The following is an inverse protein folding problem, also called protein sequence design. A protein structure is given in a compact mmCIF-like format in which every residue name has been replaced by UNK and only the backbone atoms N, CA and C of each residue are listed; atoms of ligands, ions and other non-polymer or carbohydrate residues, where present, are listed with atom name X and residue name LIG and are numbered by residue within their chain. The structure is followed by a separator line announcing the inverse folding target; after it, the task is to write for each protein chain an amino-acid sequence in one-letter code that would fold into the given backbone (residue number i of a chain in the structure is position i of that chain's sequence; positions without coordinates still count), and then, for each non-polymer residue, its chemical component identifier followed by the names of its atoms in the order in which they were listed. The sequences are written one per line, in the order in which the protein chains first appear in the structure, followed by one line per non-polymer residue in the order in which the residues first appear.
data_IF_128844176760
#
_entry.id   IF_128844176760
#
_cell.length_a   1.000
_cell.length_b   1.000
_cell.length_c   1.000
_cell.angle_alpha   90.00
_cell.angle_beta   90.00
_cell.angle_gamma   90.00
#
_symmetry.space_group_name_H-M   'P 1'
#
loop_
_entity.id
_entity.type
_entity.pdbx_description
1 polymer ?
#
# COMPACT_ATOMS: atom_id res chain seq x y z
N UNK A 1 29.30 -10.17 -23.92
CA UNK A 1 28.54 -8.56 -24.17
C UNK A 1 27.65 -8.50 -23.05
N UNK A 2 27.51 -8.10 -22.24
CA UNK A 2 26.19 -7.60 -21.39
C UNK A 2 24.72 -6.53 -22.40
N UNK A 3 24.06 -7.36 -22.52
CA UNK A 3 22.59 -6.59 -23.31
C UNK A 3 21.58 -6.49 -22.38
N UNK A 4 20.22 -5.45 -22.74
CA UNK A 4 19.31 -5.59 -22.04
C UNK A 4 18.64 -5.76 -23.15
N UNK A 5 18.98 -6.23 -24.56
CA UNK A 5 17.86 -6.22 -25.74
C UNK A 5 17.22 -8.13 -25.67
N UNK A 6 15.97 -8.15 -26.10
CA UNK A 6 15.37 -9.23 -26.33
C UNK A 6 15.87 -10.47 -26.68
N UNK A 7 17.03 -10.89 -26.97
CA UNK A 7 17.47 -12.21 -27.86
C UNK A 7 18.82 -13.39 -27.07
N UNK A 8 18.25 -14.76 -27.46
CA UNK A 8 19.33 -15.62 -27.20
C UNK A 8 20.83 -14.73 -26.40
N UNK A 9 21.65 -15.39 -25.45
CA UNK A 9 22.98 -14.98 -25.36
C UNK A 9 23.62 -16.67 -24.92
N UNK A 10 24.22 -16.87 -25.74
CA UNK A 10 25.15 -18.46 -25.35
C UNK A 10 25.80 -18.38 -24.06
N UNK A 11 25.82 -19.05 -23.17
CA UNK A 11 26.76 -18.77 -21.76
C UNK A 11 26.95 -20.28 -21.56
N UNK A 12 28.11 -20.81 -20.49
CA UNK A 12 28.21 -21.88 -20.28
C UNK A 12 27.32 -22.27 -19.02
N UNK A 13 27.16 -23.45 -18.84
CA UNK A 13 26.33 -23.50 -17.68
C UNK A 13 26.92 -23.13 -16.13
N UNK A 14 26.46 -22.64 -15.22
CA UNK A 14 27.09 -22.32 -14.16
C UNK A 14 27.21 -23.63 -13.16
N UNK A 15 26.69 -24.65 -13.00
CA UNK A 15 26.73 -25.82 -12.78
C UNK A 15 25.42 -25.77 -11.34
N UNK A 16 24.65 -24.81 -11.37
CA UNK A 16 23.75 -24.84 -10.26
C UNK A 16 22.28 -24.88 -10.99
N UNK A 17 21.63 -25.24 -11.08
CA UNK A 17 20.65 -25.37 -10.89
C UNK A 17 18.59 -24.74 -10.54
N UNK A 18 17.92 -24.42 -10.89
CA UNK A 18 16.54 -24.06 -10.33
C UNK A 18 15.57 -25.17 -9.83
N UNK A 19 14.79 -25.24 -9.36
CA UNK A 19 13.51 -26.81 -8.85
C UNK A 19 13.06 -27.42 -10.24
N UNK A 20 13.10 -26.48 -11.02
CA UNK A 20 12.70 -26.94 -12.69
C UNK A 20 13.55 -27.23 -12.87
N UNK A 21 14.76 -27.64 -12.81
CA UNK A 21 16.38 -28.07 -13.43
C UNK A 21 16.86 -26.99 -14.32
N UNK A 22 16.27 -25.80 -14.84
CA UNK A 22 17.00 -25.07 -15.42
C UNK A 22 18.75 -24.03 -14.93
N UNK A 23 18.55 -23.91 -15.28
CA UNK A 23 20.85 -23.50 -14.84
C UNK A 23 20.46 -21.98 -14.58
N UNK A 24 21.33 -21.60 -13.50
CA UNK A 24 20.73 -20.44 -12.89
C UNK A 24 21.15 -19.31 -13.80
N UNK A 25 22.14 -19.47 -15.43
CA UNK A 25 22.38 -18.21 -15.79
C UNK A 25 21.08 -17.92 -16.75
N UNK A 26 20.14 -18.75 -16.53
CA UNK A 26 19.03 -17.99 -17.12
C UNK A 26 18.10 -16.97 -16.37
N UNK A 27 18.61 -16.88 -15.26
CA UNK A 27 18.19 -15.87 -14.06
C UNK A 27 19.23 -14.52 -14.70
N UNK A 28 20.22 -14.30 -14.92
CA UNK A 28 21.20 -13.07 -15.32
C UNK A 28 20.53 -12.76 -16.72
N UNK A 29 19.47 -11.66 -16.52
CA UNK A 29 19.22 -11.08 -17.63
C UNK A 29 20.06 -9.84 -18.24
N UNK A 30 20.97 -9.63 -17.57
CA UNK A 30 21.98 -8.28 -18.12
C UNK A 30 23.01 -8.51 -18.49
N UNK A 31 23.74 -10.24 -18.11
CA UNK A 31 24.64 -10.88 -18.30
C UNK A 31 26.16 -10.19 -17.96
N UNK A 32 25.79 -9.55 -16.50
CA UNK A 32 26.71 -9.70 -15.22
C UNK A 32 27.36 -10.90 -14.70
N UNK A 33 26.67 -11.61 -15.04
CA UNK A 33 27.14 -13.01 -13.76
C UNK A 33 26.75 -13.17 -12.71
N UNK A 34 25.74 -12.14 -12.05
CA UNK A 34 25.21 -12.02 -10.93
C UNK A 34 23.63 -12.11 -11.09
N UNK A 35 22.92 -12.66 -10.13
CA UNK A 35 21.32 -12.34 -10.11
C UNK A 35 21.18 -11.77 -9.11
N UNK A 36 20.65 -10.48 -9.71
CA UNK A 36 20.17 -9.46 -8.61
C UNK A 36 18.84 -8.46 -8.92
N UNK A 37 18.71 -7.53 -8.62
CA UNK A 37 17.88 -6.26 -8.83
C UNK A 37 18.09 -5.49 -10.47
N UNK A 38 19.31 -5.76 -10.91
CA UNK A 38 19.69 -5.40 -12.18
C UNK A 38 18.72 -6.38 -13.67
N UNK A 39 19.06 -7.10 -12.81
CA UNK A 39 18.10 -8.36 -13.53
C UNK A 39 16.63 -8.10 -13.79
N UNK A 40 16.14 -7.70 -12.79
CA UNK A 40 14.98 -7.47 -12.41
C UNK A 40 14.62 -6.66 -13.64
N UNK A 41 15.03 -4.81 -13.43
CA UNK A 41 14.86 -4.22 -14.67
C UNK A 41 14.98 -4.29 -16.23
N UNK A 42 15.66 -5.70 -16.26
CA UNK A 42 15.84 -5.89 -17.85
C UNK A 42 14.45 -6.76 -18.21
N UNK A 43 13.82 -7.53 -16.86
CA UNK A 43 12.89 -7.89 -17.37
C UNK A 43 11.52 -7.22 -17.78
N UNK A 44 11.41 -6.57 -16.97
CA UNK A 44 10.85 -5.18 -16.61
C UNK A 44 11.08 -4.18 -18.06
N UNK A 45 11.66 -4.16 -18.55
CA UNK A 45 12.44 -3.12 -20.14
C UNK A 45 11.49 -4.06 -21.10
N UNK A 46 11.31 -5.84 -20.76
CA UNK A 46 11.35 -6.37 -22.21
C UNK A 46 9.91 -7.30 -22.00
N UNK A 47 9.37 -7.00 -20.49
CA UNK A 47 8.09 -7.72 -20.20
C UNK A 47 6.65 -7.74 -21.23
N UNK A 48 6.14 -8.60 -21.43
CA UNK A 48 4.91 -8.95 -22.25
C UNK A 48 5.68 -8.71 -23.85
N UNK A 49 6.85 -8.79 -24.03
CA UNK A 49 7.59 -9.34 -25.36
C UNK A 49 7.53 -10.85 -25.34
N UNK A 50 7.07 -11.37 -26.56
CA UNK A 50 6.66 -12.63 -26.68
C UNK A 50 7.91 -13.54 -27.46
N UNK A 51 8.04 -14.78 -26.86
CA UNK A 51 8.79 -15.82 -27.35
C UNK A 51 7.80 -17.34 -26.77
N UNK A 52 8.25 -18.42 -27.90
CA UNK A 52 6.88 -18.99 -28.22
C UNK A 52 6.69 -20.28 -26.69
N UNK A 53 7.33 -20.06 -25.10
CA UNK A 53 6.57 -20.35 -24.12
C UNK A 53 5.82 -20.41 -23.61
N UNK A 54 4.94 -21.58 -23.60
CA UNK A 54 3.80 -21.56 -23.01
C UNK A 54 4.32 -21.45 -21.64
N UNK A 55 3.48 -20.44 -20.64
CA UNK A 55 3.23 -20.82 -18.99
C UNK A 55 3.14 -21.84 -18.56
N UNK A 56 3.28 -23.01 -18.06
CA UNK A 56 2.46 -24.26 -17.26
C UNK A 56 1.58 -23.51 -16.65
N UNK A 57 0.01 -24.35 -17.06
CA UNK A 57 -0.88 -23.76 -15.67
C UNK A 57 -0.70 -23.87 -14.56
N UNK A 58 -1.27 -22.79 -14.01
CA UNK A 58 -1.08 -22.73 -12.44
C UNK A 58 -1.30 -23.98 -12.18
N UNK A 59 -0.88 -25.06 -11.14
CA UNK A 59 -1.47 -26.07 -10.29
C UNK A 59 -2.70 -26.02 -9.60
N UNK A 60 -3.59 -26.55 -10.64
CA UNK A 60 -5.06 -26.33 -9.49
C UNK A 60 -5.30 -27.04 -8.69
N UNK A 61 -4.52 -26.19 -7.02
CA UNK A 61 -4.84 -26.41 -5.84
C UNK A 61 -6.32 -26.29 -5.42
N UNK A 62 -6.83 -27.06 -4.05
CA UNK A 62 -7.99 -27.14 -4.01
C UNK A 62 -8.21 -26.15 -2.93
N UNK A 63 -7.56 -25.74 -2.37
CA UNK A 63 -7.35 -24.58 -1.06
C UNK A 63 -6.81 -23.35 -1.55
N UNK A 64 -7.59 -22.55 -0.81
CA UNK A 64 -6.70 -20.93 -1.05
C UNK A 64 -5.90 -21.25 0.87
N UNK A 65 -5.00 -20.72 0.76
CA UNK A 65 -3.80 -20.58 2.11
C UNK A 65 -3.95 -19.37 2.55
N UNK A 66 -3.77 -18.00 1.85
CA UNK A 66 -3.92 -16.83 2.97
C UNK A 66 -5.14 -16.00 2.01
N UNK A 67 -4.91 -14.60 1.86
CA UNK A 67 -6.15 -13.81 1.57
C UNK A 67 -5.01 -12.52 0.96
N UNK A 68 -5.79 -11.88 -0.09
CA UNK A 68 -4.87 -10.76 -0.47
C UNK A 68 -5.90 -9.80 -0.67
N UNK A 69 -6.02 -8.52 -0.39
CA UNK A 69 -7.03 -7.48 -0.29
C UNK A 69 -6.37 -6.07 0.01
N UNK A 70 -7.23 -5.24 -0.89
CA UNK A 70 -6.77 -3.74 0.04
C UNK A 70 -7.24 -3.51 0.95
N UNK A 71 -6.64 -3.27 2.16
CA UNK A 71 -6.27 -2.40 3.14
C UNK A 71 -6.49 -1.31 3.46
N UNK A 72 -7.76 -0.67 3.29
CA UNK A 72 -8.54 0.26 3.44
C UNK A 72 -9.88 0.78 3.77
N UNK A 73 -10.77 1.09 4.31
CA UNK A 73 -11.92 1.65 4.63
C UNK A 73 -12.71 2.65 4.08
N UNK A 74 -12.09 3.59 3.21
CA UNK A 74 -12.34 4.60 2.73
C UNK A 74 -13.28 3.43 1.42
N UNK A 75 -14.71 4.30 1.11
CA UNK A 75 -15.92 4.07 -0.01
C UNK A 75 -15.86 5.58 -0.43
N UNK A 76 -15.24 6.40 -0.32
CA UNK A 76 -14.83 7.56 -1.60
C UNK A 76 -13.61 8.36 -1.16
N UNK A 77 -13.48 8.71 -2.61
CA UNK A 77 -12.49 9.64 -3.35
C UNK A 77 -12.84 10.73 -3.74
N UNK A 78 -12.17 11.83 -3.85
CA UNK A 78 -12.26 13.13 -4.82
C UNK A 78 -11.04 12.80 -6.16
N UNK A 79 -11.66 13.87 -6.95
CA UNK A 79 -11.04 14.08 -7.79
C UNK A 79 -9.80 15.18 -7.49
N UNK A 80 -8.71 14.76 -8.49
CA UNK A 80 -7.33 15.01 -7.88
C UNK A 80 -6.71 14.48 -6.58
N UNK A 81 -7.51 14.04 -6.01
CA UNK A 81 -6.99 13.69 -4.60
C UNK A 81 -5.91 12.42 -4.75
N UNK A 82 -4.89 12.75 -4.02
CA UNK A 82 -3.75 11.57 -4.23
C UNK A 82 -3.89 10.84 -3.24
N UNK A 83 -4.05 9.78 -3.62
CA UNK A 83 -4.76 8.24 -2.66
C UNK A 83 -3.21 7.18 -2.68
N UNK A 84 -3.32 6.50 -1.26
CA UNK A 84 -2.40 5.37 -1.23
C UNK A 84 -3.43 4.54 -0.43
N UNK A 85 -3.68 3.52 -1.30
CA UNK A 85 -4.08 2.17 -0.89
C UNK A 85 -3.31 0.97 -0.41
N UNK A 86 -3.01 0.98 0.57
CA UNK A 86 -2.06 -0.50 1.33
C UNK A 86 -2.59 -1.90 0.91
N UNK A 87 -1.80 -2.63 0.19
CA UNK A 87 -1.92 -3.99 0.24
C UNK A 87 -1.69 -4.75 0.83
N UNK A 88 -2.57 -6.02 1.68
CA UNK A 88 -2.16 -6.91 2.91
C UNK A 88 -2.20 -8.27 1.75
N UNK A 89 -1.10 -8.96 2.38
CA UNK A 89 -1.24 -10.36 2.37
C UNK A 89 -1.54 -11.49 3.46
N UNK A 90 -2.27 -12.23 3.66
CA UNK A 90 -2.48 -12.84 4.68
C UNK A 90 -3.36 -11.93 5.62
N UNK A 91 -4.12 -12.61 6.81
CA UNK A 91 -4.88 -11.84 7.82
C UNK A 91 -4.67 -11.97 9.07
N UNK A 92 -4.59 -11.21 9.91
CA UNK A 92 -4.61 -10.73 11.36
C UNK A 92 -6.12 -12.41 12.07
N UNK A 93 -5.47 -12.39 13.17
CA UNK A 93 -6.03 -13.79 13.69
C UNK A 93 -5.79 -14.96 12.58
N UNK A 94 -5.61 -15.19 11.38
CA UNK A 94 -5.52 -16.49 11.03
C UNK A 94 -3.63 -16.88 10.94
N UNK A 95 -3.54 -18.39 10.17
CA UNK A 95 -2.57 -18.70 10.57
C UNK A 95 -1.47 -17.78 9.40
N UNK A 96 -0.30 -17.47 9.86
CA UNK A 96 0.91 -16.98 9.03
C UNK A 96 1.24 -17.40 7.98
N UNK A 97 1.59 -16.51 7.03
CA UNK A 97 2.04 -17.25 5.52
C UNK A 97 3.25 -17.20 5.57
N UNK A 98 4.11 -18.36 4.81
CA UNK A 98 5.53 -18.35 5.08
C UNK A 98 6.15 -18.42 3.34
N UNK A 99 6.85 -16.90 2.93
CA UNK A 99 6.75 -16.85 1.47
C UNK A 99 8.49 -16.24 1.55
N UNK A 100 8.47 -16.60 0.40
CA UNK A 100 10.03 -15.74 0.05
C UNK A 100 9.71 -14.38 -1.30
N UNK A 101 8.61 -14.79 -1.90
CA UNK A 101 8.95 -14.04 -3.30
C UNK A 101 6.82 -13.92 -2.87
N UNK A 102 6.32 -12.96 -4.36
CA UNK A 102 5.47 -12.64 -4.44
C UNK A 102 5.16 -12.05 -5.65
N UNK A 103 4.56 -12.08 -6.82
CA UNK A 103 3.82 -11.50 -7.47
C UNK A 103 2.38 -11.41 -7.93
N UNK A 104 1.50 -10.47 -8.41
CA UNK A 104 0.28 -10.17 -8.55
C UNK A 104 0.16 -8.61 -9.38
N UNK A 105 -1.29 -8.84 -10.21
CA UNK A 105 -1.39 -7.58 -11.20
C UNK A 105 -2.96 -6.85 -10.47
N UNK A 106 -2.81 -5.44 -10.26
CA UNK A 106 -3.54 -4.58 -9.85
C UNK A 106 -4.27 -4.16 -10.87
N UNK A 107 -5.68 -4.80 -11.42
CA UNK A 107 -6.40 -3.79 -12.39
C UNK A 107 -7.06 -2.80 -12.41
N UNK A 108 -7.54 -1.64 -12.83
CA UNK A 108 -8.24 -0.62 -12.73
C UNK A 108 -8.61 -0.10 -13.82
N UNK A 109 -9.89 0.91 -13.48
CA UNK A 109 -10.00 1.78 -15.08
C UNK A 109 -9.56 2.87 -14.77
N UNK A 110 -8.46 2.77 -16.30
CA UNK A 110 -7.69 3.96 -16.82
C UNK A 110 -8.08 5.30 -16.87
N UNK A 111 -9.66 5.55 -17.26
CA UNK A 111 -9.99 6.18 -17.31
C UNK A 111 -10.73 6.97 -15.92
N UNK A 112 -10.20 6.68 -15.00
CA UNK A 112 -10.79 7.26 -13.56
C UNK A 112 -9.26 7.62 -12.81
N UNK A 113 -8.23 7.33 -13.18
CA UNK A 113 -6.62 7.50 -12.76
C UNK A 113 -5.63 8.56 -13.95
N UNK A 114 -5.09 9.11 -12.96
CA UNK A 114 -4.40 9.43 -13.85
C UNK A 114 -3.14 9.10 -14.33
N UNK A 115 -1.78 9.18 -15.18
CA UNK A 115 -0.88 8.44 -15.43
C UNK A 115 -0.20 8.17 -14.59
N UNK A 116 0.21 9.07 -13.04
CA UNK A 116 0.79 8.66 -12.13
C UNK A 116 0.70 7.53 -10.95
N UNK A 117 0.46 6.39 -11.56
CA UNK A 117 0.30 5.04 -10.99
C UNK A 117 1.56 4.52 -10.72
N UNK A 118 2.10 4.36 -9.73
CA UNK A 118 2.79 3.36 -9.08
C UNK A 118 2.59 2.37 -7.88
N UNK A 119 3.35 1.46 -7.68
CA UNK A 119 3.79 0.38 -6.46
C UNK A 119 5.01 0.86 -5.60
N UNK A 120 4.21 1.28 -3.97
CA UNK A 120 5.43 1.99 -2.97
C UNK A 120 5.41 0.54 -2.41
N UNK A 121 6.75 -0.21 -2.54
CA UNK A 121 7.41 -1.38 -1.94
C UNK A 121 8.22 -0.72 -0.41
N UNK A 122 7.62 0.19 0.24
CA UNK A 122 8.38 1.15 1.63
C UNK A 122 7.32 -0.16 2.96
N UNK A 123 6.61 -0.31 2.52
CA UNK A 123 5.60 -1.12 3.99
C UNK A 123 5.49 -2.50 3.70
N UNK A 124 6.32 -3.54 3.86
CA UNK A 124 6.16 -4.95 3.77
C UNK A 124 6.64 -5.71 4.82
N UNK A 125 5.56 -6.70 4.96
CA UNK A 125 6.31 -7.81 6.05
C UNK A 125 7.44 -8.93 4.95
N UNK A 126 7.11 -8.67 3.91
CA UNK A 126 8.22 -9.73 3.29
C UNK A 126 9.56 -9.52 3.47
N UNK A 127 9.90 -8.06 4.17
CA UNK A 127 11.22 -7.58 3.93
C UNK A 127 11.23 -7.02 5.30
N UNK A 128 10.51 -7.57 6.59
CA UNK A 128 10.98 -7.22 7.70
C UNK A 128 11.99 -7.61 8.38
N UNK A 129 12.71 -7.00 9.21
CA UNK A 129 14.21 -6.89 9.40
C UNK A 129 15.61 -6.97 8.71
N UNK A 130 15.20 -6.60 6.86
CA UNK A 130 16.02 -6.31 6.35
C UNK A 130 16.23 -4.90 6.12
N UNK A 131 17.11 -4.55 5.21
CA UNK A 131 17.50 -3.61 4.59
C UNK A 131 17.07 -3.54 2.93
N UNK A 132 16.27 -2.57 2.97
CA UNK A 132 15.42 -2.54 1.50
C UNK A 132 16.67 -2.50 0.23
N UNK A 133 17.71 -2.09 0.80
CA UNK A 133 18.61 -2.03 -0.76
C UNK A 133 18.47 -3.49 -1.39
N UNK A 134 18.93 -3.51 -3.15
CA UNK A 134 18.74 -3.67 -4.03
C UNK A 134 19.96 -5.38 -3.97
N UNK A 135 20.28 -5.49 -2.76
CA UNK A 135 21.26 -6.63 -2.66
C UNK A 135 20.51 -7.33 -2.12
N UNK A 136 19.34 -7.44 -1.53
CA UNK A 136 17.99 -8.39 -0.63
C UNK A 136 17.27 -8.57 -1.10
N UNK A 137 16.83 -7.53 -1.83
CA UNK A 137 15.32 -7.54 -2.54
C UNK A 137 15.52 -7.60 -4.55
N UNK A 138 14.54 -8.52 -4.70
CA UNK A 138 14.61 -8.49 -6.39
C UNK A 138 12.93 -7.33 -6.15
N UNK A 139 12.80 -6.35 -6.92
CA UNK A 139 11.23 -5.76 -7.24
C UNK A 139 11.17 -5.01 -8.66
N UNK A 140 10.09 -5.67 -8.95
CA UNK A 140 9.54 -4.90 -10.25
C UNK A 140 7.46 -4.56 -10.27
N UNK A 141 7.98 -3.55 -11.30
CA UNK A 141 6.68 -2.99 -11.31
C UNK A 141 6.21 -2.56 -12.78
N UNK A 142 5.72 -3.14 -13.08
CA UNK A 142 5.30 -2.28 -14.64
C UNK A 142 3.82 -2.25 -15.09
N UNK A 143 3.75 -0.40 -15.52
CA UNK A 143 2.26 -0.46 -15.73
C UNK A 143 1.49 -0.21 -17.12
N UNK A 144 0.79 -0.88 -17.32
CA UNK A 144 0.15 -0.71 -18.86
C UNK A 144 -1.53 -0.16 -18.65
N UNK A 145 -1.09 1.62 -19.07
CA UNK A 145 -2.43 2.32 -18.86
C UNK A 145 -3.15 1.51 -20.15
N UNK A 146 -3.16 0.96 -20.78
CA UNK A 146 -4.21 0.83 -21.98
C UNK A 146 -5.32 -0.23 -21.76
N UNK A 147 -4.45 -0.75 -20.88
CA UNK A 147 -5.35 -2.32 -20.05
C UNK A 147 -5.38 -1.79 -18.91
N UNK A 148 -5.63 -0.54 -18.00
CA UNK A 148 -5.62 -0.91 -16.67
C UNK A 148 -5.17 -1.33 -15.75
N UNK A 149 -3.78 -2.02 -15.68
CA UNK A 149 -3.34 -2.74 -15.41
C UNK A 149 -1.54 -2.45 -14.72
N UNK A 150 -1.74 -2.38 -13.41
CA UNK A 150 -0.12 -2.55 -12.96
C UNK A 150 0.41 -4.03 -12.38
N UNK A 151 1.48 -4.74 -12.80
CA UNK A 151 2.02 -5.93 -12.46
C UNK A 151 3.17 -5.18 -11.54
N UNK A 152 2.85 -6.34 -10.58
CA UNK A 152 3.99 -5.71 -9.45
C UNK A 152 4.31 -7.56 -9.17
N UNK A 153 6.03 -7.13 -8.65
CA UNK A 153 6.15 -8.72 -8.34
C UNK A 153 7.74 -7.81 -7.29
N UNK A 154 7.69 -8.95 -6.35
CA UNK A 154 8.64 -8.62 -5.48
C UNK A 154 9.32 -9.89 -4.60
N UNK A 155 11.00 -10.36 -4.39
CA UNK A 155 11.06 -11.49 -3.80
C UNK A 155 12.25 -11.09 -3.14
N UNK A 156 12.72 -12.00 -2.03
CA UNK A 156 14.25 -11.81 -1.44
C UNK A 156 15.12 -12.58 -2.09
N UNK A 157 16.36 -11.95 -2.14
CA UNK A 157 17.59 -12.97 -2.77
C UNK A 157 17.95 -13.73 -1.97
N UNK A 158 17.88 -13.55 -0.41
CA UNK A 158 18.63 -14.69 0.18
C UNK A 158 18.30 -16.45 0.70
N UNK A 159 17.25 -16.23 -0.16
CA UNK A 159 17.22 -17.41 -0.40
C UNK A 159 16.09 -18.05 0.91
N UNK A 160 15.80 -17.61 1.64
CA UNK A 160 15.02 -17.67 3.08
C UNK A 160 13.56 -17.22 2.83
N UNK A 161 12.88 -17.85 3.64
CA UNK A 161 11.47 -17.38 4.22
C UNK A 161 11.50 -16.41 5.28
N UNK A 162 10.55 -16.26 5.53
CA UNK A 162 10.15 -15.12 5.96
C UNK A 162 8.47 -15.87 6.59
N UNK A 163 7.73 -15.52 7.82
CA UNK A 163 6.46 -15.75 8.60
C UNK A 163 6.02 -14.90 8.92
N UNK A 164 4.94 -14.25 8.24
CA UNK A 164 4.08 -13.24 8.37
C UNK A 164 2.65 -13.16 7.69
N UNK A 165 2.27 -12.13 8.10
CA UNK A 165 0.59 -11.37 7.66
C UNK A 165 0.88 -9.72 7.75
N UNK A 166 0.07 -9.28 6.96
CA UNK A 166 0.10 -7.87 7.25
C UNK A 166 0.38 -7.32 5.54
N UNK A 167 0.39 -5.77 5.92
CA UNK A 167 1.15 -5.27 4.24
C UNK A 167 2.21 -5.55 3.70
N UNK A 168 2.02 -5.65 1.98
CA UNK A 168 2.97 -5.73 1.17
C UNK A 168 3.38 -5.15 0.22
N UNK A 169 3.17 -3.43 0.46
CA UNK A 169 3.50 -2.40 -0.12
C UNK A 169 1.72 -1.92 -0.30
N UNK A 170 2.06 -0.87 -0.95
CA UNK A 170 0.79 -0.09 -1.55
C UNK A 170 0.87 0.26 -2.84
N UNK A 171 -0.62 0.81 -3.23
CA UNK A 171 -1.11 1.34 -4.69
C UNK A 171 -1.04 2.90 -4.49
N UNK A 172 -0.26 3.57 -5.27
CA UNK A 172 -0.29 5.04 -5.11
C UNK A 172 -0.74 5.94 -6.89
N UNK A 173 -1.74 6.39 -6.47
CA UNK A 173 -2.61 6.66 -7.47
C UNK A 173 -2.91 8.57 -7.29
N UNK A 174 -3.17 9.03 -8.22
CA UNK A 174 -4.24 10.22 -8.29
C UNK A 174 -5.04 10.42 -9.03
N UNK A 175 -6.47 10.58 -8.96
CA UNK A 175 -7.65 10.19 -9.56
C UNK A 175 -7.75 11.55 -10.13
N UNK A 176 -8.52 11.25 -11.64
CA UNK A 176 -8.74 11.96 -12.52
C UNK A 176 -9.38 13.21 -12.02
N UNK A 177 -9.80 14.46 -12.88
CA UNK A 177 -10.43 15.81 -12.59
C UNK A 177 -11.65 15.58 -13.74
N UNK A 178 -12.58 16.15 -13.72
CA UNK A 178 -13.76 16.25 -14.34
C UNK A 178 -14.45 15.17 -14.56
N UNK A 179 -14.68 14.12 -14.23
CA UNK A 179 -14.84 13.32 -13.56
C UNK A 179 -16.34 13.36 -13.55
N UNK A 180 -17.44 12.68 -14.23
CA UNK A 180 -19.06 12.96 -14.11
C UNK A 180 -19.48 12.37 -12.22
N UNK A 181 -18.66 12.28 -11.95
CA UNK A 181 -18.84 10.99 -10.92
C UNK A 181 -18.39 9.62 -11.09
N UNK A 182 -17.84 8.68 -10.22
CA UNK A 182 -17.56 7.02 -10.96
C UNK A 182 -17.69 6.30 -9.94
N UNK A 183 -17.25 5.04 -9.89
CA UNK A 183 -17.18 3.79 -9.08
C UNK A 183 -15.75 3.43 -9.44
N UNK A 184 -14.45 3.86 -9.06
CA UNK A 184 -13.45 3.00 -8.72
C UNK A 184 -13.34 1.71 -8.28
N UNK A 185 -13.32 0.58 -9.45
CA UNK A 185 -13.13 -0.22 -9.02
C UNK A 185 -11.93 -1.08 -9.02
N UNK A 186 -11.41 -1.97 -8.26
CA UNK A 186 -9.85 -2.27 -8.05
C UNK A 186 -10.12 -4.05 -8.11
N UNK A 187 -9.23 -4.26 -9.00
CA UNK A 187 -9.43 -5.78 -8.60
C UNK A 187 -7.81 -6.90 -8.74
N UNK A 188 -7.77 -7.39 -7.76
CA UNK A 188 -5.89 -8.12 -7.70
C UNK A 188 -6.40 -9.74 -8.25
N UNK A 189 -5.67 -9.82 -9.41
CA UNK A 189 -5.42 -11.09 -10.12
C UNK A 189 -4.05 -11.46 -10.44
N UNK A 190 -4.00 -13.24 -10.69
CA UNK A 190 -2.73 -13.12 -11.12
C UNK A 190 -1.55 -13.83 -9.86
N UNK A 191 -2.25 -13.66 -8.68
CA UNK A 191 -1.77 -13.65 -7.71
C UNK A 191 -0.99 -15.32 -7.65
N UNK A 192 1.07 -15.08 -7.88
CA UNK A 192 1.46 -16.45 -7.06
C UNK A 192 3.17 -15.82 -6.20
N UNK A 193 2.25 -16.51 -5.31
CA UNK A 193 3.20 -16.58 -3.58
C UNK A 193 4.12 -17.77 -3.85
N UNK A 194 4.86 -17.55 -3.83
CA UNK A 194 6.58 -18.98 -3.44
C UNK A 194 7.00 -18.59 -1.87
N UNK A 195 7.47 -19.90 -1.71
CA UNK A 195 8.36 -20.13 -0.72
C UNK A 195 9.58 -20.01 -1.31
N UNK A 196 10.57 -20.28 -0.59
CA UNK A 196 11.81 -20.30 -0.77
C UNK A 196 12.07 -21.84 -1.54
N UNK A 197 11.76 -23.02 -1.40
CA UNK A 197 11.60 -24.28 -2.39
C UNK A 197 10.96 -24.07 -3.78
N UNK A 198 10.75 -22.71 -3.76
CA UNK A 198 9.58 -23.37 -5.35
C UNK A 198 8.06 -23.49 -5.35
N UNK A 199 7.68 -23.86 -4.01
CA UNK A 199 6.09 -24.40 -4.23
C UNK A 199 5.31 -23.32 -3.92
N UNK A 200 3.93 -23.65 -4.97
CA UNK A 200 3.31 -22.21 -4.49
C UNK A 200 2.24 -22.43 -4.02
N UNK A 201 1.73 -21.62 -3.33
CA UNK A 201 0.79 -20.87 -2.38
C UNK A 201 -0.43 -20.67 -2.91
N UNK A 202 -2.20 -20.69 -2.68
CA UNK A 202 -2.99 -20.43 -3.64
C UNK A 202 -3.31 -19.57 -2.66
N UNK A 203 -3.54 -18.11 -3.09
CA UNK A 203 -4.15 -16.81 -2.46
C UNK A 203 -5.44 -16.54 -3.23
N UNK A 204 -6.43 -16.31 -1.98
CA UNK A 204 -7.68 -15.81 -2.33
C UNK A 204 -7.55 -14.10 -2.85
N UNK A 205 -7.93 -13.53 -3.56
CA UNK A 205 -8.13 -12.18 -3.74
C UNK A 205 -9.23 -11.66 -3.27
N UNK A 206 -9.66 -10.43 -2.99
CA UNK A 206 -10.68 -9.93 -2.36
C UNK A 206 -10.97 -8.06 -3.02
N UNK A 207 -11.35 -7.70 -3.93
CA UNK A 207 -11.38 -6.96 -4.47
C UNK A 207 -12.10 -5.62 -4.13
N UNK A 208 -12.09 -4.11 -4.47
CA UNK A 208 -12.32 -2.82 -4.06
C UNK A 208 -12.72 -2.11 -4.71
N UNK A 209 -13.90 -1.49 -3.97
CA UNK A 209 -15.18 -0.42 -4.95
C UNK A 209 -14.98 0.90 -3.71
N UNK A 210 -14.94 1.93 -4.42
CA UNK A 210 -14.93 3.38 -3.83
C UNK A 210 -15.64 4.27 -4.79
N UNK A 211 -16.38 5.44 -4.23
CA UNK A 211 -17.16 6.32 -4.99
C UNK A 211 -16.35 7.29 -5.60
N UNK A 212 -16.21 7.81 -6.91
CA UNK A 212 -15.22 9.12 -6.81
C UNK A 212 -16.18 10.17 -6.83
N UNK A 213 -16.19 11.02 -5.79
CA UNK A 213 -17.04 12.37 -5.97
C UNK A 213 -16.58 13.41 -6.30
N UNK A 214 -16.85 14.87 -7.16
CA UNK A 214 -16.38 15.99 -7.48
C UNK A 214 -15.87 16.55 -6.32
N UNK A 215 -14.78 17.28 -7.17
CA UNK A 215 -13.98 18.01 -5.95
C UNK A 215 -14.98 19.65 -5.88
N UNK A 216 -15.98 19.27 -5.38
CA UNK A 216 -16.91 20.67 -4.74
C UNK A 216 -16.27 21.48 -3.45
N UNK A 217 -15.56 22.25 -3.55
CA UNK A 217 -15.20 23.41 -2.20
C UNK A 217 -16.01 22.99 -1.07
N UNK A 218 -17.43 22.28 -1.36
CA UNK A 218 -18.11 22.42 0.32
C UNK A 218 -17.62 20.59 0.37
N UNK A 219 -17.73 19.60 -0.34
CA UNK A 219 -17.12 18.24 0.52
C UNK A 219 -15.94 17.75 1.18
N UNK A 220 -14.55 18.70 0.62
CA UNK A 220 -13.81 18.62 1.53
C UNK A 220 -13.64 19.49 2.62
N UNK A 221 -14.32 20.57 3.13
CA UNK A 221 -14.54 21.07 4.29
C UNK A 221 -15.87 19.90 5.47
N UNK A 222 -16.17 18.89 5.05
CA UNK A 222 -17.00 18.41 5.78
C UNK A 222 -16.69 16.88 6.13
N UNK A 223 -15.87 16.10 4.85
CA UNK A 223 -14.74 15.27 5.43
C UNK A 223 -13.97 15.17 5.91
N UNK A 224 -12.76 16.21 5.87
CA UNK A 224 -11.86 16.83 6.49
C UNK A 224 -12.35 16.98 8.22
N UNK A 225 -13.02 17.70 8.18
CA UNK A 225 -14.31 17.98 9.58
C UNK A 225 -14.33 16.85 9.94
N UNK A 226 -14.93 15.83 9.45
CA UNK A 226 -14.95 14.61 9.92
C UNK A 226 -13.71 13.25 10.37
N UNK A 227 -12.54 13.34 9.81
CA UNK A 227 -11.43 12.73 9.89
C UNK A 227 -11.07 12.38 11.66
N UNK A 228 -11.29 13.90 11.95
CA UNK A 228 -10.64 13.39 13.63
C UNK A 228 -11.92 13.32 14.65
N UNK A 229 -12.10 12.76 15.54
CA UNK A 229 -12.78 12.11 16.37
C UNK A 229 -12.27 12.87 18.09
N UNK A 230 -13.50 13.14 18.58
CA UNK A 230 -13.14 13.43 19.96
C UNK A 230 -14.29 13.07 21.00
N UNK A 231 -14.12 12.31 21.94
CA UNK A 231 -14.93 11.89 22.71
C UNK A 231 -14.56 11.64 23.95
N UNK A 232 -15.53 11.63 25.15
CA UNK A 232 -16.98 12.10 24.94
C UNK A 232 -16.94 14.00 24.72
N UNK A 233 -18.01 13.98 24.31
CA UNK A 233 -18.16 15.13 23.96
C UNK A 233 -20.10 16.07 23.91
N UNK A 234 -20.49 15.88 25.44
CA UNK A 234 -19.64 16.92 26.47
C UNK A 234 -19.09 15.92 27.37
N UNK A 235 -17.72 16.75 27.56
CA UNK A 235 -16.36 16.35 28.40
C UNK A 235 -16.61 16.81 29.98
N UNK A 236 -16.18 15.80 30.75
CA UNK A 236 -15.70 16.03 32.47
C UNK A 236 -14.66 15.89 32.70
N UNK A 237 -13.54 16.16 31.87
CA UNK A 237 -12.12 16.50 32.45
C UNK A 237 -10.81 15.40 31.69
N UNK A 238 -11.92 14.07 30.97
CA UNK A 238 -10.32 13.37 30.02
C UNK A 238 -11.41 13.49 28.49
N UNK A 239 -10.63 13.61 27.34
CA UNK A 239 -10.88 13.09 26.04
C UNK A 239 -9.77 12.53 25.83
N UNK A 240 -10.58 11.73 24.50
CA UNK A 240 -10.08 10.93 23.88
C UNK A 240 -10.13 11.22 21.92
N UNK A 241 -9.05 11.35 21.77
CA UNK A 241 -9.13 11.59 20.03
C UNK A 241 -8.29 11.02 19.25
N UNK A 242 -9.13 10.26 18.56
CA UNK A 242 -8.60 9.54 17.25
C UNK A 242 -8.13 10.16 16.14
N UNK A 243 -7.66 9.67 15.12
CA UNK A 243 -7.31 9.44 13.65
C UNK A 243 -6.57 11.30 13.46
N UNK A 244 -5.94 11.71 14.61
CA UNK A 244 -5.54 13.33 14.83
C UNK A 244 -3.23 12.94 14.61
N UNK A 245 -2.96 11.91 13.99
CA UNK A 245 -1.62 11.74 14.05
C UNK A 245 -0.48 12.73 13.15
N UNK A 246 0.51 13.41 13.69
CA UNK A 246 1.38 13.80 12.86
C UNK A 246 0.49 15.46 12.80
N UNK A 247 -0.62 15.98 13.74
CA UNK A 247 -1.42 16.95 14.29
C UNK A 247 -0.55 17.59 15.24
N UNK A 248 -0.46 19.01 15.06
CA UNK A 248 -0.12 20.06 16.11
C UNK A 248 -1.76 20.38 16.73
N UNK A 249 -1.80 20.03 17.66
CA UNK A 249 -2.95 20.67 18.87
C UNK A 249 -3.17 22.02 19.39
N UNK A 250 -4.31 22.65 19.15
CA UNK A 250 -4.47 24.20 20.04
C UNK A 250 -5.55 24.11 20.57
N UNK A 251 -6.02 24.49 21.52
CA UNK A 251 -7.31 24.71 22.47
C UNK A 251 -7.64 25.74 22.93
N UNK A 252 -8.67 26.74 22.41
CA UNK A 252 -8.78 27.70 22.78
C UNK A 252 -10.19 27.87 23.06
N UNK A 253 -10.44 28.93 24.21
CA UNK A 253 -12.16 29.54 24.51
C UNK A 253 -12.55 29.79 23.49
N UNK A 254 -13.76 30.37 23.75
CA UNK A 254 -14.82 31.18 22.74
C UNK A 254 -14.57 32.93 22.65
N UNK A 255 -12.98 33.16 23.60
CA UNK A 255 -12.51 34.57 23.16
C UNK A 255 -11.37 34.60 22.76
N UNK A 256 -10.73 33.93 22.01
CA UNK A 256 -9.54 32.96 21.91
C UNK A 256 -8.76 32.86 22.55
N UNK A 257 -8.52 32.98 23.56
CA UNK A 257 -7.65 32.65 25.03
C UNK A 257 -7.28 31.17 24.59
N UNK A 258 -5.82 30.98 24.41
CA UNK A 258 -5.08 29.89 24.66
C UNK A 258 -5.20 28.94 25.62
N UNK A 259 -5.50 28.09 25.87
CA UNK A 259 -5.23 26.96 27.17
C UNK A 259 -4.57 25.90 26.88
N UNK A 260 -4.56 25.13 25.43
CA UNK A 260 -3.31 24.00 25.91
C UNK A 260 -2.85 24.05 24.26
N UNK A 261 -1.53 23.82 24.09
CA UNK A 261 -0.82 23.68 23.01
C UNK A 261 -0.03 22.39 23.02
N UNK A 262 0.03 21.29 22.09
CA UNK A 262 0.75 19.99 22.13
C UNK A 262 0.92 19.34 20.37
N UNK A 263 2.09 18.30 20.02
CA UNK A 263 1.84 17.92 19.27
C UNK A 263 1.11 16.68 19.71
N UNK A 264 0.47 15.92 18.19
CA UNK A 264 -0.29 14.67 18.39
C UNK A 264 0.35 13.97 17.67
N UNK A 265 1.46 13.06 17.69
CA UNK A 265 2.08 12.04 17.57
C UNK A 265 1.34 10.46 17.23
N UNK A 266 0.28 10.04 17.90
CA UNK A 266 -0.50 9.05 17.57
C UNK A 266 -1.43 8.95 16.83
N UNK A 267 -2.33 7.76 16.41
CA UNK A 267 -3.67 7.97 15.50
C UNK A 267 -4.53 7.61 17.33
N UNK A 268 -4.03 7.78 18.32
CA UNK A 268 -5.14 7.55 19.06
C UNK A 268 -3.98 8.50 20.77
N UNK A 269 -4.84 9.46 21.27
CA UNK A 269 -4.45 10.31 22.18
C UNK A 269 -5.43 10.72 23.37
N UNK A 270 -5.01 10.74 24.10
CA UNK A 270 -5.64 10.95 25.54
C UNK A 270 -5.35 12.19 25.97
N UNK A 271 -6.35 13.58 26.45
CA UNK A 271 -6.11 14.81 26.63
C UNK A 271 -6.64 14.84 27.95
N UNK A 272 -6.03 15.37 29.29
CA UNK A 272 -6.60 16.00 30.31
C UNK A 272 -7.11 17.11 29.96
N UNK A 273 -8.44 17.64 30.59
CA UNK A 273 -8.83 18.87 30.38
C UNK A 273 -8.27 19.90 31.92
N UNK A 274 -7.56 19.13 32.74
CA UNK A 274 -7.94 19.47 34.11
C UNK A 274 -6.90 20.71 34.04
N UNK A 275 -7.70 21.97 34.24
CA UNK A 275 -7.70 23.31 34.88
C UNK A 275 -8.45 24.09 33.69
N UNK A 276 -8.97 23.68 32.38
CA UNK A 276 -10.21 24.56 32.19
C UNK A 276 -11.34 24.61 33.11
N UNK A 277 -12.18 25.50 32.65
CA UNK A 277 -13.42 25.95 33.33
C UNK A 277 -14.43 25.36 32.26
N UNK A 278 -16.02 24.81 33.03
CA UNK A 278 -17.01 24.26 32.26
C UNK A 278 -16.93 25.84 31.28
N UNK A 279 -17.63 25.48 30.08
CA UNK A 279 -17.34 25.69 29.22
C UNK A 279 -17.00 25.25 27.61
N UNK A 280 -17.41 26.06 26.40
CA UNK A 280 -16.71 25.68 25.04
C UNK A 280 -15.94 25.71 24.96
N UNK A 281 -14.96 25.13 24.24
CA UNK A 281 -13.47 25.11 23.29
C UNK A 281 -13.18 24.90 22.27
N UNK A 282 -12.87 25.44 21.30
CA UNK A 282 -12.23 25.42 19.98
C UNK A 282 -10.97 24.26 19.60
N UNK A 283 -11.11 23.12 19.82
CA UNK A 283 -9.88 22.18 19.23
C UNK A 283 -9.37 22.50 17.88
N UNK A 284 -8.37 22.93 17.36
CA UNK A 284 -7.71 23.24 16.57
C UNK A 284 -6.38 22.50 16.13
N UNK A 285 -6.92 21.39 15.52
CA UNK A 285 -5.34 20.92 14.91
C UNK A 285 -5.02 21.16 13.31
N UNK A 286 -3.42 20.72 13.26
CA UNK A 286 -2.66 21.59 12.45
C UNK A 286 -1.87 20.93 11.93
N UNK A 287 -1.84 20.88 10.60
CA UNK A 287 -1.06 19.27 10.08
C UNK A 287 -0.01 20.81 9.06
N UNK A 288 0.79 20.38 7.82
CA UNK A 288 1.11 21.53 6.93
C UNK A 288 0.63 21.92 6.03
N UNK A 289 -0.62 21.73 5.67
CA UNK A 289 -1.60 21.78 4.59
C UNK A 289 -3.05 22.15 4.84
N UNK A 290 -3.59 21.54 6.29
CA UNK A 290 -4.93 22.04 6.75
C UNK A 290 -5.06 21.87 8.43
N UNK A 291 -5.78 23.05 8.82
CA UNK A 291 -6.44 23.32 9.82
C UNK A 291 -7.84 22.75 10.17
N UNK A 292 -8.15 21.88 11.19
CA UNK A 292 -9.24 21.20 11.47
C UNK A 292 -10.01 21.95 12.76
N UNK A 293 -11.22 22.43 12.92
CA UNK A 293 -11.18 22.79 14.13
C UNK A 293 -12.68 21.99 14.85
N UNK A 294 -12.79 21.33 16.12
CA UNK A 294 -13.58 20.73 16.68
C UNK A 294 -14.05 21.88 17.78
N UNK A 295 -15.68 21.71 18.12
CA UNK A 295 -15.81 22.26 19.41
C UNK A 295 -16.90 21.03 20.51
N UNK A 296 -15.71 21.57 21.43
CA UNK A 296 -15.96 20.29 22.65
C UNK A 296 -16.88 21.38 23.56
N UNK A 297 -18.10 20.48 24.21
CA UNK A 297 -18.28 20.98 25.70
C UNK A 297 -17.66 20.72 27.11
N UNK A 298 -16.85 21.68 27.75
CA UNK A 298 -16.38 21.04 28.91
C UNK A 298 -17.13 21.56 29.91
N UNK A 299 -17.35 20.22 30.71
CA UNK A 299 -18.50 20.56 32.31
C UNK A 299 -17.96 19.82 33.52
N UNK A 300 -18.19 20.83 34.68
CA UNK A 300 -17.38 20.27 35.52
C UNK A 300 -17.43 18.61 36.21
N UNK A 301 -16.86 18.33 36.88
CA UNK A 301 -17.04 16.86 37.19
C UNK A 301 -18.45 16.75 38.57
#
# INVERSE_FOLDING_TARGET
NPSSGWWGHASTDWGQEFINGLDYKYADCDGSGYIDSLDAQVVGMNLNSVHQMKKPPPPMLRSYQGDMYFNTLDTAYYENQHVEIPISLGRPGHSPLKANGVAFSINFDPSLIKDSIYFDFSDSWLFDGMSLSQQYSMRLQYLNNNLGRLDVAMSRTDGKNVVGSGNVGGMVIIMEENIAGGILQLDISNVSLIDSAGNFMPIKTYDHSALILPDTLNNHIAEIENRIEIYPNPATGLIQIYNAKNTFLRVYDLFGRKSIEQPILRTYERLGLSGLSTGVYLFEFRDDENVFIKKVLVRAQ
#
